data_IF_583075085167
#
_entry.id   IF_583075085167
#
_cell.length_a   1.000
_cell.length_b   1.000
_cell.length_c   1.000
_cell.angle_alpha   90.00
_cell.angle_beta   90.00
_cell.angle_gamma   90.00
#
_symmetry.space_group_name_H-M   'P 1'
#
loop_
_entity.id
_entity.type
_entity.pdbx_description
1 polymer ?
#
# COMPACT_ATOMS: atom_id res chain seq x y z
N UNK A 1 12.82 57.80 -21.09
CA UNK A 1 14.05 57.69 -20.20
C UNK A 1 14.63 56.63 -19.46
N UNK A 2 15.23 56.04 -20.38
CA UNK A 2 16.15 54.55 -20.14
C UNK A 2 17.47 54.60 -18.87
N UNK A 3 16.97 53.81 -17.95
CA UNK A 3 18.19 53.74 -16.75
C UNK A 3 19.50 53.32 -17.00
N UNK A 4 20.52 54.23 -16.92
CA UNK A 4 21.66 54.52 -17.11
C UNK A 4 21.93 52.69 -16.81
N UNK A 5 22.55 51.66 -17.39
CA UNK A 5 23.12 50.37 -16.83
C UNK A 5 23.82 50.35 -16.04
N UNK A 6 24.82 51.03 -15.33
CA UNK A 6 25.28 51.30 -13.70
C UNK A 6 24.09 51.29 -12.62
N UNK A 7 23.17 52.10 -12.85
CA UNK A 7 22.19 52.51 -11.78
C UNK A 7 21.42 51.44 -12.07
N UNK A 8 21.16 50.20 -13.17
CA UNK A 8 20.71 48.89 -13.08
C UNK A 8 21.23 47.55 -12.03
N UNK A 9 22.89 48.21 -12.61
CA UNK A 9 23.17 47.27 -11.71
C UNK A 9 23.37 47.29 -9.75
N UNK A 10 23.15 48.71 -9.57
CA UNK A 10 22.98 49.01 -8.27
C UNK A 10 21.98 48.80 -7.88
N UNK A 11 20.68 48.77 -8.48
CA UNK A 11 19.62 48.54 -8.48
C UNK A 11 19.41 46.74 -8.20
N UNK A 12 19.90 45.99 -8.62
CA UNK A 12 20.03 44.37 -8.85
C UNK A 12 20.86 44.00 -7.75
N UNK A 13 22.14 44.81 -7.09
CA UNK A 13 22.66 44.93 -5.62
C UNK A 13 22.18 44.68 -4.82
N UNK A 14 21.39 45.72 -5.07
CA UNK A 14 20.29 46.67 -3.66
C UNK A 14 19.50 45.88 -3.38
N UNK A 15 18.64 44.89 -4.41
CA UNK A 15 17.97 43.85 -4.02
C UNK A 15 18.17 43.03 -3.87
N UNK A 16 19.38 42.61 -3.76
CA UNK A 16 19.97 41.13 -3.87
C UNK A 16 20.04 41.13 -2.05
N UNK A 17 21.05 42.89 -2.07
CA UNK A 17 21.18 42.42 -0.38
C UNK A 17 19.80 42.65 0.46
N UNK A 18 18.93 43.03 0.00
CA UNK A 18 17.57 43.08 0.60
C UNK A 18 17.16 41.40 0.76
N UNK A 19 16.85 41.02 -0.17
CA UNK A 19 16.60 39.13 -0.30
C UNK A 19 17.37 38.66 0.73
N UNK A 20 18.98 38.94 0.71
CA UNK A 20 19.81 38.30 1.58
C UNK A 20 19.46 38.43 3.17
N UNK A 21 19.06 39.88 3.50
CA UNK A 21 18.43 40.26 4.67
C UNK A 21 17.17 39.78 5.43
N UNK A 22 16.16 39.58 4.15
CA UNK A 22 14.50 38.67 4.36
C UNK A 22 14.95 37.44 4.42
N UNK A 23 16.03 37.14 3.82
CA UNK A 23 16.60 35.14 4.36
C UNK A 23 17.11 35.35 5.63
N UNK A 24 18.14 35.88 6.56
CA UNK A 24 18.63 35.76 7.09
C UNK A 24 17.32 36.09 8.03
N UNK A 25 16.54 37.24 7.92
CA UNK A 25 15.40 37.53 8.99
C UNK A 25 14.78 36.55 9.36
N UNK A 26 14.29 35.59 8.06
CA UNK A 26 13.35 34.36 8.53
C UNK A 26 14.29 33.41 8.62
N UNK A 27 15.24 33.07 8.35
CA UNK A 27 16.32 32.28 8.89
C UNK A 27 16.32 32.48 10.68
N UNK A 28 16.60 34.10 11.44
CA UNK A 28 16.11 34.15 12.08
C UNK A 28 15.06 34.24 13.22
N UNK A 29 13.99 33.99 12.25
CA UNK A 29 12.78 33.80 13.10
C UNK A 29 12.54 32.20 13.00
N UNK A 30 12.97 31.41 12.56
CA UNK A 30 12.47 30.01 12.37
C UNK A 30 13.65 29.13 13.01
N UNK A 31 14.76 29.78 12.92
CA UNK A 31 16.17 29.14 14.01
C UNK A 31 16.28 29.49 14.90
N UNK A 32 15.18 30.28 15.95
CA UNK A 32 15.05 31.36 17.12
C UNK A 32 16.67 31.64 17.75
N UNK A 33 16.49 33.01 16.88
CA UNK A 33 17.27 33.96 17.70
C UNK A 33 16.70 35.43 17.75
N UNK A 34 16.04 35.72 18.79
CA UNK A 34 16.52 36.73 19.62
C UNK A 34 15.82 36.78 20.57
N UNK A 35 15.86 37.67 22.14
CA UNK A 35 15.07 37.91 23.13
C UNK A 35 14.47 36.68 23.97
N UNK A 36 14.82 36.80 25.33
CA UNK A 36 14.31 35.85 26.37
C UNK A 36 13.67 36.50 26.74
N UNK A 37 12.39 36.11 26.49
CA UNK A 37 10.67 36.35 27.41
C UNK A 37 10.69 35.09 27.72
N UNK A 38 11.55 35.18 28.92
CA UNK A 38 10.54 34.15 29.75
C UNK A 38 8.93 34.02 29.81
N UNK A 39 8.31 33.22 28.88
CA UNK A 39 6.93 32.58 28.69
C UNK A 39 7.14 31.20 27.88
N UNK A 40 8.06 30.76 27.14
CA UNK A 40 8.49 29.29 26.61
C UNK A 40 8.24 28.55 27.79
N UNK A 41 7.63 26.88 27.42
CA UNK A 41 7.69 26.45 28.58
C UNK A 41 9.15 25.81 28.26
N UNK A 42 9.69 25.85 29.27
CA UNK A 42 11.27 25.29 29.11
C UNK A 42 11.11 23.49 29.23
N UNK A 43 11.25 23.31 28.02
CA UNK A 43 11.26 21.84 27.50
C UNK A 43 11.94 20.72 28.35
N UNK A 44 12.10 19.97 28.72
CA UNK A 44 13.19 19.45 29.52
C UNK A 44 13.97 18.52 28.36
N UNK A 45 15.25 18.66 28.12
CA UNK A 45 15.99 17.44 27.26
C UNK A 45 15.73 15.93 28.19
N UNK A 46 15.56 15.88 29.41
CA UNK A 46 15.83 14.68 29.20
C UNK A 46 14.45 13.81 29.68
N UNK A 47 13.36 14.79 30.12
CA UNK A 47 11.68 14.66 29.51
C UNK A 47 11.86 14.51 28.21
N UNK A 48 12.40 14.93 27.32
CA UNK A 48 12.11 14.48 25.26
C UNK A 48 12.71 13.21 24.95
N UNK A 49 13.50 13.11 25.76
CA UNK A 49 14.78 11.83 25.36
C UNK A 49 13.84 10.52 26.30
N UNK A 50 13.10 10.54 27.37
CA UNK A 50 12.71 9.80 28.06
C UNK A 50 11.02 9.46 27.45
N UNK A 51 10.89 10.38 26.53
CA UNK A 51 9.29 10.00 25.85
C UNK A 51 9.48 9.50 23.95
N UNK A 52 10.69 10.55 23.59
CA UNK A 52 11.53 9.51 22.66
C UNK A 52 11.39 7.56 22.33
N UNK A 53 12.49 7.85 23.91
CA UNK A 53 12.81 6.12 24.06
C UNK A 53 11.84 5.39 24.20
N UNK A 54 10.48 5.81 25.01
CA UNK A 54 9.13 5.10 25.04
C UNK A 54 8.54 5.21 24.22
N UNK A 55 8.54 5.84 22.85
CA UNK A 55 7.80 6.08 21.58
C UNK A 55 8.25 5.03 20.70
N UNK A 56 9.78 4.82 20.88
CA UNK A 56 10.22 4.01 19.95
C UNK A 56 10.26 2.49 20.51
N UNK A 57 9.99 2.19 21.88
CA UNK A 57 9.78 1.47 22.37
C UNK A 57 8.24 0.62 21.86
N UNK A 58 7.60 1.25 21.78
CA UNK A 58 5.79 1.23 21.57
C UNK A 58 5.80 0.70 20.17
N UNK A 59 6.47 2.01 19.30
CA UNK A 59 6.63 1.28 17.88
C UNK A 59 7.02 0.08 17.53
N UNK A 60 7.88 -0.42 18.25
CA UNK A 60 8.91 -1.89 17.71
C UNK A 60 7.49 -2.76 18.10
N UNK A 61 6.99 -2.50 19.20
CA UNK A 61 5.42 -3.59 19.93
C UNK A 61 4.40 -3.46 18.85
N UNK A 62 4.19 -2.21 18.32
CA UNK A 62 3.10 -1.84 17.41
C UNK A 62 3.57 -2.60 15.90
N UNK A 63 4.50 -2.70 15.48
CA UNK A 63 5.15 -3.16 14.25
C UNK A 63 4.91 -5.00 14.27
N UNK A 64 5.36 -5.67 15.60
CA UNK A 64 4.93 -6.98 15.99
C UNK A 64 3.36 -7.13 15.25
N UNK A 65 2.65 -6.44 16.05
CA UNK A 65 1.10 -6.54 16.24
C UNK A 65 0.63 -5.94 14.72
N UNK A 66 1.11 -4.83 14.13
CA UNK A 66 1.24 -4.95 12.53
C UNK A 66 1.00 -6.15 11.48
N UNK A 67 2.29 -6.97 11.84
CA UNK A 67 2.82 -8.21 11.06
C UNK A 67 1.91 -8.67 11.35
N UNK A 68 1.31 -9.88 13.01
CA UNK A 68 0.51 -10.59 13.29
C UNK A 68 -0.91 -10.15 12.49
N UNK A 69 -0.99 -9.11 12.77
CA UNK A 69 -2.38 -8.58 11.97
C UNK A 69 -2.80 -9.05 10.70
N UNK A 70 -1.96 -8.41 9.49
CA UNK A 70 -1.28 -8.37 8.12
C UNK A 70 -1.43 -9.93 8.04
N UNK A 71 -0.94 -11.16 8.70
CA UNK A 71 -1.13 -12.38 8.05
C UNK A 71 -2.35 -12.61 8.49
N UNK A 72 -2.84 -12.49 9.92
CA UNK A 72 -4.25 -12.86 10.57
C UNK A 72 -5.35 -12.54 9.14
N UNK A 73 -5.38 -11.05 8.44
CA UNK A 73 -5.80 -10.76 7.74
C UNK A 73 -5.83 -11.52 6.07
N UNK A 74 -4.67 -11.24 5.54
CA UNK A 74 -4.21 -12.16 4.49
C UNK A 74 -5.09 -13.76 4.78
N UNK A 75 -4.61 -14.13 5.77
CA UNK A 75 -4.92 -15.57 5.99
C UNK A 75 -6.69 -15.90 5.61
N UNK A 76 -7.68 -14.71 6.61
CA UNK A 76 -9.47 -14.58 6.21
C UNK A 76 -9.48 -14.51 4.89
N UNK A 77 -8.83 -13.41 4.33
CA UNK A 77 -9.29 -12.70 2.84
C UNK A 77 -9.20 -13.84 1.85
N UNK A 78 -8.03 -14.62 1.69
CA UNK A 78 -7.41 -15.21 0.36
C UNK A 78 -8.91 -16.27 0.02
N UNK A 79 -9.16 -16.98 0.60
CA UNK A 79 -10.77 -17.73 0.55
C UNK A 79 -11.73 -16.90 -0.03
N UNK A 80 -11.55 -15.56 0.52
CA UNK A 80 -13.18 -14.74 0.08
C UNK A 80 -12.72 -14.58 -1.38
N UNK A 81 -11.28 -14.15 -1.39
CA UNK A 81 -10.69 -13.92 -2.71
C UNK A 81 -10.69 -15.26 -4.01
N UNK A 82 -10.78 -15.93 -3.73
CA UNK A 82 -11.09 -17.57 -4.38
C UNK A 82 -12.53 -17.68 -4.65
N UNK A 83 -13.20 -17.15 -3.94
CA UNK A 83 -14.61 -16.98 -3.80
C UNK A 83 -15.14 -16.25 -4.97
N UNK A 84 -14.60 -15.34 -4.97
CA UNK A 84 -14.52 -14.04 -5.55
C UNK A 84 -14.04 -14.08 -7.09
N UNK A 85 -12.67 -14.90 -7.28
CA UNK A 85 -12.14 -15.47 -8.29
C UNK A 85 -13.46 -16.47 -9.15
N UNK A 86 -14.28 -17.36 -8.55
CA UNK A 86 -15.09 -18.36 -9.37
C UNK A 86 -16.40 -17.65 -9.99
N UNK A 87 -16.55 -16.09 -9.54
CA UNK A 87 -17.68 -15.68 -10.10
C UNK A 87 -17.45 -14.82 -10.44
N UNK A 88 -16.05 -13.78 -10.94
CA UNK A 88 -15.26 -12.61 -11.22
C UNK A 88 -13.83 -13.26 -11.68
N UNK A 89 -14.03 -14.50 -13.19
CA UNK A 89 -13.00 -14.57 -13.37
C UNK A 89 -11.99 -12.94 -13.75
N UNK A 90 -10.55 -13.54 -13.81
CA UNK A 90 -9.90 -12.25 -14.19
C UNK A 90 -8.71 -12.88 -15.65
N UNK A 91 -9.34 -14.30 -15.89
CA UNK A 91 -8.38 -14.70 -17.22
C UNK A 91 -9.43 -14.74 -18.29
N UNK A 92 -10.61 -13.72 -18.40
CA UNK A 92 -11.38 -13.33 -19.39
C UNK A 92 -12.22 -14.29 -19.68
N UNK A 93 -12.90 -15.18 -18.60
CA UNK A 93 -13.98 -16.00 -18.86
C UNK A 93 -14.76 -15.03 -18.33
N UNK A 94 -16.68 -15.21 -19.02
CA UNK A 94 -17.81 -14.31 -18.27
C UNK A 94 -17.61 -14.81 -16.75
N UNK A 95 -18.12 -13.47 -16.47
CA UNK A 95 -18.61 -13.54 -15.09
C UNK A 95 -19.95 -14.51 -14.51
N UNK A 96 -20.07 -15.18 -13.47
CA UNK A 96 -21.37 -16.29 -13.24
C UNK A 96 -21.80 -15.65 -12.03
N UNK A 97 -23.03 -15.53 -11.97
CA UNK A 97 -23.95 -15.31 -10.61
C UNK A 97 -23.54 -16.34 -9.23
N UNK A 98 -23.03 -15.20 -8.70
CA UNK A 98 -22.65 -15.71 -6.87
C UNK A 98 -24.27 -16.78 -6.38
N UNK A 99 -23.98 -17.34 -5.80
CA UNK A 99 -24.97 -18.01 -4.87
C UNK A 99 -24.79 -16.89 -3.80
N UNK A 100 -26.12 -16.21 -3.42
CA UNK A 100 -26.39 -14.93 -2.41
C UNK A 100 -26.23 -15.79 -0.88
N UNK A 101 -26.18 -16.54 -0.64
CA UNK A 101 -25.82 -17.64 0.65
C UNK A 101 -24.43 -17.37 1.14
N UNK A 102 -23.49 -16.96 -0.56
CA UNK A 102 -21.85 -17.17 -0.30
C UNK A 102 -21.30 -16.09 -0.36
N UNK A 103 -22.18 -14.97 -0.79
CA UNK A 103 -21.95 -13.52 -0.65
C UNK A 103 -22.24 -12.73 0.08
N UNK A 104 -23.36 -13.26 1.15
CA UNK A 104 -23.60 -12.75 2.74
C UNK A 104 -22.73 -13.38 3.59
N UNK A 105 -22.04 -14.67 3.64
CA UNK A 105 -20.71 -15.14 4.20
C UNK A 105 -19.48 -14.57 4.33
N UNK A 106 -18.99 -14.14 3.13
CA UNK A 106 -18.07 -13.22 2.40
C UNK A 106 -17.94 -11.95 2.64
N UNK A 107 -19.29 -11.63 2.81
CA UNK A 107 -19.38 -9.74 3.43
C UNK A 107 -19.36 -9.63 4.82
N UNK A 108 -19.71 -10.58 5.43
CA UNK A 108 -19.84 -11.06 6.79
C UNK A 108 -18.45 -11.48 7.29
N UNK A 109 -17.45 -12.48 6.64
CA UNK A 109 -16.12 -12.05 6.80
C UNK A 109 -15.36 -10.72 6.96
N UNK A 110 -15.54 -9.91 5.75
CA UNK A 110 -14.99 -8.87 5.17
C UNK A 110 -15.34 -8.15 6.54
N UNK A 111 -17.24 -7.68 6.73
CA UNK A 111 -17.28 -6.70 8.03
C UNK A 111 -15.94 -6.92 9.49
N UNK A 112 -16.25 -8.22 9.49
CA UNK A 112 -15.37 -8.56 10.87
C UNK A 112 -14.28 -8.23 11.05
N UNK A 113 -13.40 -8.21 9.96
CA UNK A 113 -11.83 -7.39 9.29
C UNK A 113 -11.76 -5.87 9.43
N UNK A 114 -12.80 -5.55 8.70
CA UNK A 114 -13.05 -3.92 8.93
C UNK A 114 -13.16 -3.86 9.89
N UNK A 115 -14.14 -4.54 11.25
CA UNK A 115 -14.37 -4.20 12.55
C UNK A 115 -12.81 -4.14 13.40
N UNK A 116 -11.97 -5.08 13.10
CA UNK A 116 -10.80 -5.73 14.13
C UNK A 116 -9.40 -4.42 13.90
N UNK A 117 -9.61 -4.20 12.11
CA UNK A 117 -8.76 -3.53 11.88
C UNK A 117 -8.99 -1.59 12.35
N UNK A 118 -9.92 -1.59 12.31
CA UNK A 118 -10.60 -0.40 12.88
C UNK A 118 -10.26 -0.11 14.45
N UNK A 119 -10.73 -1.11 14.96
CA UNK A 119 -10.44 -1.39 16.22
C UNK A 119 -8.51 -1.19 16.74
N UNK A 120 -7.87 -1.32 15.88
CA UNK A 120 -6.34 -0.74 15.78
C UNK A 120 -5.84 0.16 16.83
N UNK A 121 -5.26 0.53 17.54
CA UNK A 121 -4.57 1.74 17.97
C UNK A 121 -3.91 2.46 17.18
N UNK A 122 -4.15 3.84 16.34
CA UNK A 122 -3.25 4.32 15.70
C UNK A 122 -1.82 4.46 16.37
N UNK A 123 -1.09 4.79 15.76
CA UNK A 123 0.61 4.72 16.05
C UNK A 123 1.54 5.87 14.93
N UNK A 124 2.62 5.47 15.03
CA UNK A 124 3.54 5.79 14.27
C UNK A 124 2.85 6.45 12.87
N UNK A 125 3.05 7.36 12.07
CA UNK A 125 2.51 7.65 10.61
C UNK A 125 2.51 6.64 9.87
N UNK A 126 3.55 5.95 10.07
CA UNK A 126 4.02 4.92 8.97
C UNK A 126 3.05 2.96 9.76
N UNK A 127 3.33 3.28 10.59
CA UNK A 127 1.92 2.58 11.12
C UNK A 127 0.52 2.54 10.56
N UNK A 128 0.25 4.10 10.35
CA UNK A 128 -1.20 4.40 10.12
C UNK A 128 -1.49 4.06 8.48
N UNK A 129 -0.04 4.54 7.51
CA UNK A 129 -0.12 3.69 6.74
C UNK A 129 -0.63 2.61 6.20
N UNK A 130 -0.13 1.87 6.61
CA UNK A 130 0.08 0.44 6.71
C UNK A 130 -1.79 -0.23 6.99
N UNK A 131 -2.12 0.25 8.27
CA UNK A 131 -3.84 -0.09 8.74
C UNK A 131 -4.42 0.79 8.36
N UNK A 132 -4.16 2.20 7.16
CA UNK A 132 -5.39 2.31 6.36
C UNK A 132 -5.43 1.96 5.06
N UNK A 133 -4.13 1.76 4.43
CA UNK A 133 -4.10 1.22 3.48
C UNK A 133 -5.17 -0.22 3.69
N UNK A 134 -4.81 -1.31 4.51
CA UNK A 134 -5.26 -2.74 4.59
C UNK A 134 -6.80 -2.51 4.62
N UNK A 135 -7.35 -1.48 5.50
CA UNK A 135 -8.70 -1.17 5.53
C UNK A 135 -9.25 -0.55 4.12
N UNK A 136 -8.48 0.10 3.58
CA UNK A 136 -9.43 0.84 2.53
C UNK A 136 -9.12 -0.27 1.26
N UNK A 137 -8.44 -1.21 1.52
CA UNK A 137 -8.14 -2.39 0.81
C UNK A 137 -9.46 -3.27 1.21
N UNK A 138 -10.18 -3.77 2.24
CA UNK A 138 -10.96 -4.18 2.95
C UNK A 138 -12.35 -3.51 2.70
N UNK A 139 -12.65 -2.68 2.93
CA UNK A 139 -13.15 -2.15 2.13
C UNK A 139 -13.81 -2.05 0.59
N UNK A 140 -12.85 -1.96 0.03
CA UNK A 140 -12.80 -2.18 -1.61
C UNK A 140 -13.39 -3.73 -2.03
N UNK A 141 -13.19 -4.84 -0.70
CA UNK A 141 -13.54 -6.30 -1.25
C UNK A 141 -15.38 -6.01 -1.08
N UNK A 142 -15.34 -5.08 0.11
CA UNK A 142 -17.09 -5.03 0.33
C UNK A 142 -17.45 -4.89 -0.72
N UNK A 143 -17.21 -3.47 -1.54
CA UNK A 143 -17.54 -2.98 -2.19
C UNK A 143 -17.46 -3.72 -3.57
N UNK A 144 -16.56 -4.66 -3.99
CA UNK A 144 -16.56 -5.77 -5.10
C UNK A 144 -18.02 -6.58 -4.39
N UNK A 145 -18.22 -7.11 -3.52
CA UNK A 145 -19.19 -8.08 -3.07
C UNK A 145 -20.74 -7.05 -2.82
N UNK A 146 -21.23 -6.31 -2.83
CA UNK A 146 -21.96 -5.85 -3.16
C UNK A 146 -22.38 -5.29 -4.21
N UNK A 147 -21.57 -4.82 -5.41
CA UNK A 147 -21.70 -4.91 -6.72
C UNK A 147 -22.02 -5.83 -7.57
N UNK A 148 -21.24 -7.51 -6.86
CA UNK A 148 -21.90 -8.44 -7.61
C UNK A 148 -23.49 -8.91 -6.83
N UNK A 149 -23.94 -8.57 -5.31
CA UNK A 149 -24.84 -8.93 -5.29
C UNK A 149 -26.11 -8.00 -6.32
N UNK A 150 -25.43 -6.65 -6.91
CA UNK A 150 -26.39 -5.74 -7.43
C UNK A 150 -26.90 -6.39 -8.94
N UNK A 151 -24.94 -6.74 -9.09
CA UNK A 151 -25.45 -7.43 -10.58
C UNK A 151 -26.18 -8.71 -10.48
N UNK A 152 -26.48 -10.21 -9.58
CA UNK A 152 -27.29 -10.59 -9.52
C UNK A 152 -29.01 -10.55 -9.40
N UNK A 153 -29.02 -9.47 -9.15
CA UNK A 153 -30.72 -8.77 -8.89
C UNK A 153 -30.89 -7.72 -9.99
N UNK A 154 -29.82 -7.79 -10.30
CA UNK A 154 -30.17 -6.91 -12.31
C UNK A 154 -30.86 -7.61 -13.30
N UNK A 155 -31.91 -6.52 -14.09
CA UNK A 155 -31.94 -6.84 -15.05
C UNK A 155 -30.57 -7.07 -16.28
N UNK A 156 -31.26 -8.69 -17.45
CA UNK A 156 -29.68 -8.70 -18.05
C UNK A 156 -29.21 -7.47 -18.94
N UNK A 157 -29.86 -6.65 -19.37
CA UNK A 157 -28.65 -5.01 -19.46
C UNK A 157 -27.89 -4.81 -18.85
N UNK A 158 -28.45 -4.64 -17.71
CA UNK A 158 -27.27 -3.92 -16.58
C UNK A 158 -26.02 -5.07 -15.84
N UNK A 159 -26.66 -6.30 -15.61
CA UNK A 159 -25.83 -7.08 -15.24
C UNK A 159 -24.50 -7.43 -15.76
N UNK A 160 -24.43 -7.31 -16.77
CA UNK A 160 -22.86 -7.28 -16.77
C UNK A 160 -22.31 -6.20 -16.81
N UNK A 161 -22.30 -5.00 -16.67
CA UNK A 161 -21.74 -3.73 -16.39
C UNK A 161 -21.46 -4.09 -14.68
N UNK A 162 -22.06 -4.28 -13.98
CA UNK A 162 -22.05 -4.39 -12.57
C UNK A 162 -20.87 -5.82 -12.11
N UNK A 163 -20.98 -6.46 -13.06
CA UNK A 163 -19.77 -7.59 -12.75
C UNK A 163 -18.90 -7.08 -13.37
N UNK A 164 -18.54 -6.15 -14.41
CA UNK A 164 -17.50 -5.51 -14.84
C UNK A 164 -16.91 -4.37 -13.39
N UNK A 165 -17.89 -4.02 -12.85
CA UNK A 165 -17.19 -2.70 -12.06
C UNK A 165 -16.93 -3.92 -10.69
N UNK A 166 -17.72 -4.62 -10.16
CA UNK A 166 -17.45 -5.78 -9.28
C UNK A 166 -15.82 -6.52 -9.54
N UNK A 167 -15.59 -6.59 -10.30
CA UNK A 167 -14.17 -7.15 -11.16
C UNK A 167 -13.15 -6.36 -11.17
N UNK A 168 -13.14 -4.83 -11.39
CA UNK A 168 -12.33 -3.76 -10.95
C UNK A 168 -11.97 -3.36 -9.55
N UNK A 169 -13.11 -3.08 -8.80
CA UNK A 169 -13.30 -2.59 -7.26
C UNK A 169 -12.43 -3.69 -6.57
N UNK A 170 -12.32 -5.43 -6.95
CA UNK A 170 -11.70 -6.46 -6.71
C UNK A 170 -9.94 -6.09 -6.60
N UNK A 171 -9.91 -5.90 -8.23
CA UNK A 171 -8.49 -5.58 -8.48
C UNK A 171 -7.72 -4.61 -8.17
N UNK A 172 -8.54 -3.67 -7.39
CA UNK A 172 -8.29 -2.27 -6.90
C UNK A 172 -8.15 -2.54 -5.25
N UNK A 173 -8.78 -3.44 -4.85
CA UNK A 173 -8.48 -3.70 -3.54
C UNK A 173 -7.04 -4.31 -3.66
N UNK A 174 -6.60 -5.48 -4.19
CA UNK A 174 -5.35 -6.14 -4.26
C UNK A 174 -4.65 -5.20 -3.97
N UNK A 175 -4.55 -4.34 -5.74
CA UNK A 175 -3.66 -3.51 -5.60
C UNK A 175 -3.45 -2.63 -4.10
N UNK A 176 -4.05 -2.02 -3.74
CA UNK A 176 -4.27 -1.33 -2.93
C UNK A 176 -3.46 -1.84 -1.64
N UNK A 177 -4.07 -3.13 -1.13
CA UNK A 177 -3.52 -4.50 -0.53
C UNK A 177 -1.35 -4.20 -0.43
N UNK A 178 -1.59 -3.89 -1.82
CA UNK A 178 0.17 -4.47 -2.07
C UNK A 178 0.94 -2.93 -1.92
N UNK A 179 0.11 -2.48 -2.41
CA UNK A 179 1.06 -0.86 -1.66
C UNK A 179 1.11 -0.96 -0.21
N UNK A 180 0.15 -1.60 0.66
CA UNK A 180 0.70 -1.50 2.00
C UNK A 180 1.47 -3.01 2.71
N UNK A 181 1.45 -3.75 2.31
CA UNK A 181 1.88 -5.12 1.85
C UNK A 181 3.65 -4.40 2.06
N UNK A 182 4.06 -3.73 0.81
CA UNK A 182 5.16 -3.56 0.41
C UNK A 182 5.70 -2.44 1.78
N UNK A 183 4.63 -1.50 2.41
CA UNK A 183 5.32 -0.30 3.47
C UNK A 183 5.71 -1.13 4.66
N UNK A 184 4.83 -2.38 4.87
CA UNK A 184 4.84 -3.72 6.19
C UNK A 184 6.05 -4.01 5.92
N UNK A 185 6.53 -4.61 5.12
CA UNK A 185 8.16 -5.30 4.95
C UNK A 185 9.09 -4.28 4.62
N UNK A 186 9.00 -3.31 3.96
CA UNK A 186 9.95 -1.81 4.32
C UNK A 186 10.50 -1.46 6.17
N UNK A 187 9.75 -1.51 7.10
CA UNK A 187 9.47 -1.14 8.05
C UNK A 187 9.44 -2.22 8.97
N UNK A 188 9.18 -3.16 8.77
CA UNK A 188 9.41 -4.76 9.19
C UNK A 188 11.44 -5.53 9.41
N UNK A 189 11.68 -5.00 7.74
CA UNK A 189 12.86 -5.01 7.40
C UNK A 189 14.05 -4.08 8.14
N UNK A 190 13.25 -2.35 8.17
CA UNK A 190 14.11 -1.65 8.88
C UNK A 190 14.48 -1.82 10.86
N UNK A 191 12.67 -2.86 11.20
CA UNK A 191 12.71 -2.81 12.71
C UNK A 191 13.41 -4.29 12.51
N UNK A 192 14.62 -4.78 11.96
CA UNK A 192 14.92 -6.05 12.20
C UNK A 192 14.20 -7.35 12.19
N UNK A 193 12.94 -7.49 12.00
CA UNK A 193 12.31 -8.51 11.71
C UNK A 193 12.61 -9.34 10.54
N UNK A 194 13.08 -8.48 9.59
CA UNK A 194 13.31 -9.51 8.01
C UNK A 194 12.22 -8.99 7.39
N UNK A 195 12.08 -9.51 6.06
CA UNK A 195 11.02 -9.51 4.95
C UNK A 195 9.80 -10.49 5.53
N UNK A 196 8.73 -9.30 5.25
CA UNK A 196 6.80 -10.13 5.59
C UNK A 196 6.32 -9.87 4.52
N UNK A 197 6.14 -10.85 3.62
CA UNK A 197 5.56 -10.90 2.20
C UNK A 197 3.77 -11.23 2.71
N UNK A 198 3.62 -10.49 2.85
CA UNK A 198 1.28 -10.48 3.08
C UNK A 198 1.09 -9.98 1.55
N UNK A 199 1.26 -10.70 0.68
CA UNK A 199 0.71 -10.05 -0.40
C UNK A 199 -0.76 -10.88 -0.62
N UNK A 200 -1.95 -10.44 -1.12
CA UNK A 200 -3.43 -10.91 -1.93
C UNK A 200 -3.19 -11.32 -3.48
N UNK A 201 -4.07 -12.67 -3.66
CA UNK A 201 -3.75 -13.30 -4.89
C UNK A 201 -4.67 -12.83 -5.94
N UNK A 202 -4.23 -12.36 -7.15
CA UNK A 202 -5.20 -12.43 -8.35
C UNK A 202 -5.46 -13.46 -8.86
N UNK A 203 -5.33 -14.56 -8.92
CA UNK A 203 -5.15 -15.78 -9.13
C UNK A 203 -5.76 -16.66 -8.38
N UNK A 204 -6.07 -17.66 -8.28
CA UNK A 204 -6.21 -18.92 -6.82
C UNK A 204 -4.89 -19.15 -6.86
N UNK A 205 -3.99 -19.37 -7.89
CA UNK A 205 -2.66 -20.23 -7.92
C UNK A 205 -1.65 -18.91 -8.39
N UNK A 206 -1.89 -18.11 -7.44
CA UNK A 206 -0.71 -16.71 -7.59
C UNK A 206 0.14 -17.42 -6.33
N UNK A 207 1.41 -16.89 -6.27
CA UNK A 207 2.12 -17.08 -5.27
C UNK A 207 1.96 -15.83 -3.52
N UNK A 208 1.70 -16.38 -2.97
CA UNK A 208 1.56 -15.54 -1.63
C UNK A 208 2.84 -14.75 -1.13
N UNK A 209 4.06 -14.64 -2.10
CA UNK A 209 5.36 -14.52 -1.18
C UNK A 209 5.93 -12.82 -2.29
N UNK A 210 4.69 -12.51 -3.17
CA UNK A 210 4.93 -11.18 -3.97
C UNK A 210 5.41 -10.82 -5.27
N UNK A 211 5.33 -12.15 -5.63
CA UNK A 211 5.88 -12.35 -7.12
C UNK A 211 4.83 -11.56 -7.95
N UNK A 212 4.85 -10.65 -8.04
CA UNK A 212 4.05 -9.67 -8.72
C UNK A 212 4.00 -9.86 -10.64
N UNK A 213 3.14 -11.09 -10.66
CA UNK A 213 2.49 -11.26 -11.76
C UNK A 213 2.74 -10.72 -13.37
N UNK A 214 3.66 -9.34 -13.25
CA UNK A 214 3.97 -9.21 -14.41
C UNK A 214 4.34 -9.86 -16.11
N UNK A 215 3.49 -10.45 -16.46
CA UNK A 215 2.99 -11.38 -17.73
C UNK A 215 4.46 -12.24 -17.91
N UNK A 216 4.90 -13.45 -17.26
CA UNK A 216 5.42 -14.31 -18.19
C UNK A 216 4.56 -15.11 -19.64
N UNK A 217 4.52 -14.27 -20.52
CA UNK A 217 4.41 -14.66 -21.86
C UNK A 217 5.07 -15.23 -21.83
N UNK A 218 4.52 -17.32 -22.03
CA UNK A 218 5.49 -18.17 -22.21
C UNK A 218 6.38 -17.19 -23.64
N UNK A 219 7.79 -17.75 -24.06
CA UNK A 219 8.83 -17.92 -24.76
C UNK A 219 9.35 -18.76 -24.83
N UNK A 220 9.09 -19.99 -24.91
CA UNK A 220 9.94 -21.18 -25.62
C UNK A 220 11.70 -20.56 -25.92
N UNK A 221 12.10 -21.61 -24.66
CA UNK A 221 12.83 -22.13 -25.12
C UNK A 221 13.41 -23.62 -24.98
N UNK A 222 12.80 -23.97 -26.84
CA UNK A 222 13.48 -24.44 -27.86
C UNK A 222 14.17 -25.82 -27.05
N UNK A 223 13.91 -26.77 -27.85
CA UNK A 223 14.26 -28.23 -26.99
C UNK A 223 15.57 -28.19 -28.15
N UNK A 224 16.39 -29.20 -27.21
CA UNK A 224 17.82 -29.44 -27.69
C UNK A 224 17.83 -30.92 -28.65
N UNK A 225 17.49 -30.40 -29.90
CA UNK A 225 17.27 -31.27 -30.84
C UNK A 225 19.12 -31.81 -30.85
N UNK A 226 19.45 -33.02 -30.61
CA UNK A 226 20.88 -34.05 -30.34
C UNK A 226 20.27 -35.02 -31.21
N UNK A 227 19.74 -35.36 -32.36
CA UNK A 227 20.11 -36.48 -33.26
C UNK A 227 21.27 -36.61 -34.01
N UNK A 228 21.73 -37.86 -33.83
CA UNK A 228 22.74 -38.02 -34.96
C UNK A 228 24.70 -38.12 -34.86
N UNK A 229 25.09 -39.59 -33.92
CA UNK A 229 25.80 -40.02 -34.38
C UNK A 229 25.89 -41.57 -33.91
N UNK A 230 25.63 -42.38 -34.74
CA UNK A 230 26.30 -43.58 -34.88
C UNK A 230 27.51 -43.66 -35.63
N UNK A 231 28.33 -44.75 -34.66
CA UNK A 231 29.18 -45.22 -35.39
C UNK A 231 30.21 -46.05 -34.18
N UNK A 232 30.17 -47.55 -35.14
CA UNK A 232 31.20 -48.14 -34.08
C UNK A 232 32.36 -48.07 -33.38
N UNK A 233 32.76 -49.01 -32.57
CA UNK A 233 34.00 -49.86 -32.78
C UNK A 233 34.02 -50.89 -31.36
N UNK A 234 34.25 -52.40 -31.25
CA UNK A 234 35.13 -52.81 -30.46
C UNK A 234 36.07 -52.60 -28.89
N UNK A 235 35.67 -53.22 -27.92
CA UNK A 235 36.75 -53.81 -27.41
C UNK A 235 36.41 -54.27 -26.27
#
# INVERSE_FOLDING_TARGET
MGLDPWRRVLLVVGALALVAVAVAAVVGLTRGGAAADDGGFAVDPARVAELEAAEEARDAENLVASIDHARYLQTELVPVLHGLHAVLPVDGSSAVPADPAYVTAWRATVDGLVAETEALASGSSEHNIVRNGMLTSLELVGDALDAVGLAASADSAAAPDLYALAGDLRTRAVETWGLAAVQLDLRSTAGGQGHVHVFLPVHPDDSLDGGLGLGHTGGDEGGHEGTDGEDAHDH
#
